data_IF_307762531758
#
_entry.id   IF_307762531758
#
_cell.length_a   1.000
_cell.length_b   1.000
_cell.length_c   1.000
_cell.angle_alpha   90.00
_cell.angle_beta   90.00
_cell.angle_gamma   90.00
#
_symmetry.space_group_name_H-M   'P 1'
#
loop_
_entity.id
_entity.type
_entity.pdbx_description
1 polymer ?
#
# COMPACT_ATOMS: atom_id res chain seq x y z
N UNK A 1 26.45 5.55 -1.53
CA UNK A 1 25.95 4.32 -2.50
C UNK A 1 25.97 3.01 -1.46
N UNK A 2 25.31 1.82 -2.69
CA UNK A 2 24.83 0.67 -1.76
C UNK A 2 25.68 -0.25 -1.10
N UNK A 3 26.85 0.11 -1.49
CA UNK A 3 28.56 -0.18 -0.48
C UNK A 3 28.05 0.12 0.48
N UNK A 4 28.00 1.26 1.32
CA UNK A 4 28.03 1.96 2.42
C UNK A 4 27.05 1.21 3.42
N UNK A 5 25.74 0.50 3.04
CA UNK A 5 25.06 0.04 4.17
C UNK A 5 25.49 -0.80 4.92
N UNK A 6 26.61 -1.29 4.89
CA UNK A 6 27.58 -2.27 5.57
C UNK A 6 28.23 -1.48 6.84
N UNK A 7 27.95 0.02 6.51
CA UNK A 7 28.76 0.79 7.93
C UNK A 7 27.53 1.75 8.39
N UNK A 8 26.26 1.60 7.90
CA UNK A 8 24.90 1.98 8.61
C UNK A 8 24.58 1.09 9.77
N UNK A 9 24.20 1.77 11.26
CA UNK A 9 23.71 1.10 12.31
C UNK A 9 22.39 0.26 11.85
N UNK A 10 22.04 -0.84 11.71
CA UNK A 10 20.91 -1.82 11.41
C UNK A 10 19.86 -1.39 12.30
N UNK A 11 19.54 -0.68 12.75
CA UNK A 11 18.45 0.36 13.95
C UNK A 11 17.80 1.16 13.07
N UNK A 12 18.46 1.50 11.58
CA UNK A 12 18.12 3.20 11.13
C UNK A 12 17.61 2.67 9.84
N UNK A 13 17.55 1.65 9.37
CA UNK A 13 17.22 0.89 7.88
C UNK A 13 16.41 -0.43 8.06
N UNK A 14 15.60 -0.46 6.89
CA UNK A 14 15.31 -1.87 6.54
C UNK A 14 15.46 -2.27 5.44
N UNK A 15 15.60 -3.50 5.17
CA UNK A 15 15.89 -4.58 4.31
C UNK A 15 14.53 -5.06 3.43
N UNK A 16 14.28 -4.84 2.02
CA UNK A 16 13.16 -5.18 1.49
C UNK A 16 13.63 -6.56 0.89
N UNK A 17 12.57 -7.59 0.75
CA UNK A 17 12.90 -9.06 0.17
C UNK A 17 13.36 -9.07 -0.80
N UNK A 18 13.53 -7.95 -1.92
CA UNK A 18 14.10 -7.59 -3.31
C UNK A 18 15.71 -6.92 -2.85
N UNK A 19 16.15 -7.18 -1.83
CA UNK A 19 17.36 -6.60 -1.43
C UNK A 19 17.64 -4.89 -1.67
N UNK A 20 16.62 -4.01 -1.50
CA UNK A 20 17.05 -2.60 -1.94
C UNK A 20 16.51 -2.51 -0.19
N UNK A 21 17.26 -0.91 0.55
CA UNK A 21 17.62 -0.58 1.54
C UNK A 21 16.85 0.82 1.65
N UNK A 22 15.78 0.78 2.90
CA UNK A 22 15.07 2.00 3.39
C UNK A 22 15.60 2.72 4.39
N UNK A 23 15.69 3.83 4.94
CA UNK A 23 15.96 4.09 6.23
C UNK A 23 14.40 4.45 6.84
N UNK A 24 14.36 4.08 8.01
CA UNK A 24 13.56 4.58 8.51
C UNK A 24 13.14 5.92 8.75
N UNK A 25 11.68 6.09 9.41
CA UNK A 25 10.58 7.48 9.35
C UNK A 25 11.25 8.88 10.36
N UNK A 26 11.70 8.09 11.25
CA UNK A 26 12.69 8.99 12.03
C UNK A 26 14.38 9.68 12.06
N UNK A 27 14.71 9.22 10.87
CA UNK A 27 16.20 9.41 10.08
C UNK A 27 15.71 10.20 9.24
N UNK A 28 14.76 9.70 8.06
CA UNK A 28 14.23 10.64 7.49
C UNK A 28 12.39 10.72 6.96
N UNK A 29 12.13 11.59 6.88
CA UNK A 29 10.40 10.83 6.19
C UNK A 29 10.54 11.65 4.65
N UNK A 30 10.04 10.58 4.09
CA UNK A 30 9.75 10.45 2.61
C UNK A 30 9.26 11.46 2.01
N UNK A 31 9.31 11.39 0.83
CA UNK A 31 8.37 12.64 0.30
C UNK A 31 7.20 12.12 -0.39
N UNK A 32 7.22 11.24 -0.99
CA UNK A 32 6.24 9.97 -1.10
C UNK A 32 5.39 9.59 -0.35
N UNK A 33 5.69 8.94 0.84
CA UNK A 33 4.36 9.01 2.03
C UNK A 33 3.87 10.45 2.40
N UNK A 34 4.99 11.45 2.22
CA UNK A 34 3.80 12.38 2.87
C UNK A 34 2.49 12.89 1.38
N UNK A 35 2.75 13.21 0.30
CA UNK A 35 2.18 12.69 -0.72
C UNK A 35 0.75 11.83 -0.59
N UNK A 36 0.90 10.96 -0.16
CA UNK A 36 -0.09 9.48 0.07
C UNK A 36 -0.75 9.76 0.68
N UNK A 37 -0.23 10.47 1.88
CA UNK A 37 -0.96 11.12 3.05
C UNK A 37 -1.56 11.66 2.73
N UNK A 38 -1.72 12.91 2.46
CA UNK A 38 -2.76 14.23 1.95
C UNK A 38 -3.70 13.23 0.66
N UNK A 39 -3.75 12.42 0.09
CA UNK A 39 -4.28 12.07 -0.72
C UNK A 39 -5.34 10.63 -0.37
N UNK A 40 -5.08 10.18 0.48
CA UNK A 40 -5.72 9.29 1.48
C UNK A 40 -6.32 9.94 2.67
N UNK A 41 -5.98 11.33 2.95
CA UNK A 41 -6.57 12.09 3.92
C UNK A 41 -8.14 12.59 3.14
N UNK A 42 -7.92 13.13 1.92
CA UNK A 42 -8.33 14.16 1.28
C UNK A 42 -9.61 12.52 0.42
N UNK A 43 -9.42 11.57 0.18
CA UNK A 43 -10.24 10.39 -0.43
C UNK A 43 -11.23 10.19 0.90
N UNK A 44 -10.84 9.76 2.22
CA UNK A 44 -11.01 10.10 3.27
C UNK A 44 -12.47 10.79 3.32
N UNK A 45 -12.34 12.03 3.04
CA UNK A 45 -13.25 13.17 3.08
C UNK A 45 -14.59 12.90 1.94
N UNK A 46 -13.78 12.71 1.44
CA UNK A 46 -14.53 12.50 -0.46
C UNK A 46 -15.85 11.22 0.35
N UNK A 47 -14.96 10.53 1.12
CA UNK A 47 -15.85 8.99 1.74
C UNK A 47 -16.90 9.68 2.38
N UNK A 48 -16.61 10.63 3.73
CA UNK A 48 -17.55 10.71 4.07
C UNK A 48 -18.79 11.37 3.78
N UNK A 49 -18.23 12.84 2.55
CA UNK A 49 -19.44 13.56 2.33
C UNK A 49 -20.17 12.50 1.06
N UNK A 50 -19.48 11.55 0.21
CA UNK A 50 -20.74 10.31 -0.22
C UNK A 50 -21.66 9.85 0.82
N UNK A 51 -21.05 9.62 1.76
CA UNK A 51 -21.89 8.99 2.43
C UNK A 51 -23.16 9.89 3.51
N UNK A 52 -22.42 10.79 3.17
CA UNK A 52 -23.65 12.10 4.09
C UNK A 52 -24.67 12.31 2.77
N UNK A 53 -24.57 12.13 1.39
CA UNK A 53 -25.06 12.99 0.56
C UNK A 53 -26.52 12.99 0.24
N UNK A 54 -26.94 13.71 0.74
CA UNK A 54 -28.89 13.91 0.37
C UNK A 54 -29.74 13.33 -0.34
N UNK A 55 -28.57 13.63 -2.27
CA UNK A 55 -29.32 13.27 -3.38
C UNK A 55 -28.25 11.82 -4.08
N UNK A 56 -29.20 10.98 -4.94
CA UNK A 56 -28.58 10.25 -5.61
C UNK A 56 -27.14 10.80 -6.40
N UNK A 57 -27.81 11.84 -6.57
CA UNK A 57 -26.64 12.71 -7.78
C UNK A 57 -25.56 12.81 -6.84
N UNK A 58 -25.98 13.67 -5.78
CA UNK A 58 -24.61 14.29 -5.44
C UNK A 58 -23.50 13.10 -4.62
N UNK A 59 -24.51 11.71 -3.94
CA UNK A 59 -23.69 10.60 -4.09
C UNK A 59 -22.91 10.26 -5.07
N UNK A 60 -23.23 10.49 -6.22
CA UNK A 60 -23.24 10.11 -7.62
C UNK A 60 -21.39 10.97 -7.96
N UNK A 61 -21.92 12.17 -7.82
CA UNK A 61 -20.71 13.45 -7.81
C UNK A 61 -19.40 13.33 -6.76
N UNK A 62 -19.95 12.98 -5.48
CA UNK A 62 -18.74 12.39 -4.48
C UNK A 62 -18.09 11.21 -4.67
N UNK A 63 -18.67 10.23 -5.18
CA UNK A 63 -18.52 8.89 -6.09
C UNK A 63 -17.35 9.01 -6.91
N UNK A 64 -17.51 9.66 -7.49
CA UNK A 64 -16.24 10.53 -8.86
C UNK A 64 -14.96 10.96 -8.26
N UNK A 65 -15.36 11.87 -7.37
CA UNK A 65 -14.72 12.29 -6.58
C UNK A 65 -13.48 11.14 -5.78
N UNK A 66 -14.23 10.33 -4.99
CA UNK A 66 -13.09 9.77 -4.70
C UNK A 66 -12.54 8.69 -5.26
N UNK A 67 -13.37 8.15 -6.44
CA UNK A 67 -12.19 7.08 -7.79
C UNK A 67 -11.61 7.98 -8.07
N UNK A 68 -11.34 9.40 -8.23
CA UNK A 68 -10.12 10.17 -8.93
C UNK A 68 -9.48 10.24 -7.60
N UNK A 69 -9.26 10.20 -7.10
CA UNK A 69 -8.30 10.44 -5.54
C UNK A 69 -7.87 9.02 -5.50
N UNK A 70 -8.71 8.04 -5.97
CA UNK A 70 -7.89 6.42 -5.55
C UNK A 70 -7.20 6.22 -6.81
N UNK A 71 -7.04 7.15 -7.89
CA UNK A 71 -6.56 7.09 -9.58
C UNK A 71 -4.96 7.37 -9.32
N UNK A 72 -5.36 9.10 -8.32
CA UNK A 72 -4.59 9.69 -8.29
C UNK A 72 -3.42 8.93 -7.23
N UNK A 73 -3.69 8.58 -6.40
CA UNK A 73 -3.01 7.68 -5.37
C UNK A 73 -2.17 6.59 -5.29
N UNK A 74 -3.00 5.81 -6.30
CA UNK A 74 -2.27 4.32 -6.82
C UNK A 74 -1.25 5.20 -8.39
N UNK A 75 -1.88 5.87 -8.85
CA UNK A 75 -0.22 6.60 -10.15
C UNK A 75 0.81 7.16 -9.17
N UNK A 76 0.96 7.04 -7.97
CA UNK A 76 2.47 7.34 -7.37
C UNK A 76 2.78 6.47 -7.16
N UNK A 77 2.81 5.25 -7.00
CA UNK A 77 3.72 4.21 -7.04
C UNK A 77 4.00 3.57 -8.94
N UNK A 78 3.10 3.69 -9.27
CA UNK A 78 2.99 4.06 -11.20
C UNK A 78 4.20 4.84 -11.43
N UNK A 79 4.31 5.77 -11.02
CA UNK A 79 5.37 6.75 -11.65
C UNK A 79 6.58 6.40 -11.32
N UNK A 80 6.79 6.04 -10.02
CA UNK A 80 7.78 5.61 -9.90
C UNK A 80 8.36 3.81 -10.47
N UNK A 81 7.91 3.18 -11.51
CA UNK A 81 7.94 2.62 -12.30
C UNK A 81 8.07 2.71 -13.32
N UNK A 82 7.69 4.11 -13.69
CA UNK A 82 7.97 4.10 -15.31
C UNK A 82 8.90 4.38 -15.81
N UNK A 83 9.37 3.04 -16.84
CA UNK A 83 10.57 3.55 -17.17
C UNK A 83 11.32 4.64 -18.53
N UNK A 84 10.01 5.05 -19.19
CA UNK A 84 9.73 6.36 -19.62
C UNK A 84 9.07 7.03 -18.49
N UNK A 85 9.78 8.33 -18.61
CA UNK A 85 9.39 9.05 -17.87
C UNK A 85 10.34 9.95 -16.58
N UNK A 86 9.75 10.98 -16.09
CA UNK A 86 10.59 11.81 -15.27
C UNK A 86 11.91 11.58 -14.49
N UNK A 87 11.32 10.71 -13.58
CA UNK A 87 12.00 10.14 -12.59
C UNK A 87 11.63 8.64 -12.09
N UNK A 88 11.95 7.71 -13.14
CA UNK A 88 12.25 5.99 -12.65
C UNK A 88 13.03 5.53 -11.39
N UNK A 89 12.31 5.38 -10.41
CA UNK A 89 13.03 4.39 -9.47
C UNK A 89 12.29 3.16 -8.74
N UNK A 90 12.84 2.07 -9.90
CA UNK A 90 12.53 0.91 -9.71
C UNK A 90 12.61 0.32 -8.24
N UNK A 91 13.59 0.56 -7.69
CA UNK A 91 13.81 -0.30 -6.25
C UNK A 91 12.43 0.14 -5.91
N UNK A 92 11.24 1.08 -5.41
CA UNK A 92 10.49 1.97 -4.73
C UNK A 92 9.20 0.97 -5.41
N UNK A 93 8.68 0.84 -6.70
CA UNK A 93 8.47 -0.06 -7.57
C UNK A 93 8.39 -1.53 -7.19
N UNK A 94 9.26 -2.00 -7.50
CA UNK A 94 9.28 -3.61 -7.25
C UNK A 94 9.28 -3.81 -5.87
N UNK A 95 9.69 -3.32 -4.74
CA UNK A 95 9.87 -3.44 -3.47
C UNK A 95 8.16 -3.08 -3.34
N UNK A 96 7.33 -2.37 -3.45
CA UNK A 96 5.90 -2.05 -3.16
C UNK A 96 5.06 -3.32 -3.49
N UNK A 97 5.39 -3.53 -5.08
CA UNK A 97 4.96 -5.13 -5.15
C UNK A 97 5.31 -6.53 -4.77
N UNK A 98 6.45 -6.48 -4.30
CA UNK A 98 6.81 -7.49 -3.83
C UNK A 98 6.26 -7.79 -2.51
N UNK A 99 6.44 -6.45 -1.43
CA UNK A 99 5.11 -6.60 -0.61
C UNK A 99 4.15 -6.25 -0.65
N UNK A 100 3.32 -6.20 -1.47
CA UNK A 100 1.76 -6.92 -2.02
C UNK A 100 1.84 -8.46 -2.11
N UNK A 101 2.47 -9.18 -2.87
CA UNK A 101 2.35 -10.41 -3.33
C UNK A 101 2.92 -10.88 -1.45
N UNK A 102 3.78 -10.42 -0.54
CA UNK A 102 3.84 -10.99 0.89
C UNK A 102 2.77 -10.84 1.65
N UNK A 103 2.12 -10.02 1.56
CA UNK A 103 0.81 -9.39 2.23
C UNK A 103 -0.60 -10.44 1.99
N UNK A 104 -0.49 -10.35 0.60
CA UNK A 104 -1.73 -11.80 -0.18
C UNK A 104 -1.71 -12.92 0.49
N UNK A 105 0.00 -13.21 0.57
CA UNK A 105 0.12 -15.19 0.79
C UNK A 105 -0.38 -14.84 2.30
N UNK A 106 0.63 -13.92 3.82
CA UNK A 106 0.13 -13.69 4.66
C UNK A 106 -1.27 -13.76 5.05
N UNK A 107 -2.32 -13.33 3.64
CA UNK A 107 -3.47 -13.22 4.78
C UNK A 107 -4.04 -14.54 4.42
N UNK A 108 -3.58 -15.14 3.00
CA UNK A 108 -3.87 -16.31 2.76
C UNK A 108 -4.14 -17.65 4.25
N UNK A 109 -2.60 -17.47 4.21
CA UNK A 109 -2.63 -17.95 5.30
C UNK A 109 -2.76 -18.48 6.63
N UNK A 110 -3.23 -17.24 7.41
CA UNK A 110 -3.78 -16.37 8.23
C UNK A 110 -5.05 -16.92 8.20
N UNK A 111 -6.08 -17.11 7.34
CA UNK A 111 -7.85 -17.00 6.82
C UNK A 111 -7.48 -18.77 6.82
N UNK A 112 -6.62 -19.84 6.61
CA UNK A 112 -6.71 -20.63 6.57
C UNK A 112 -6.21 -21.59 7.53
N UNK A 113 -5.04 -20.99 8.35
CA UNK A 113 -5.30 -21.51 9.37
C UNK A 113 -5.75 -21.08 11.25
N UNK A 114 -6.59 -19.98 10.99
CA UNK A 114 -7.58 -19.74 11.86
C UNK A 114 -8.87 -20.28 11.78
N UNK A 115 -9.45 -20.15 11.02
CA UNK A 115 -10.87 -20.09 10.81
C UNK A 115 -10.70 -22.33 10.60
N UNK A 116 -10.37 -22.81 11.17
CA UNK A 116 -10.11 -24.28 11.14
C UNK A 116 -11.39 -24.96 12.06
N UNK A 117 -11.88 -26.36 12.26
CA UNK A 117 -12.52 -27.20 13.01
C UNK A 117 -11.34 -27.37 14.23
N UNK A 118 -10.14 -27.52 13.94
CA UNK A 118 -8.89 -27.63 15.05
C UNK A 118 -9.21 -26.51 16.16
N UNK A 119 -9.45 -25.26 15.12
CA UNK A 119 -9.79 -23.80 16.56
C UNK A 119 -11.11 -23.98 17.03
N UNK A 120 -11.58 -25.08 16.75
CA UNK A 120 -13.67 -24.67 16.76
C UNK A 120 -14.50 -24.34 16.00
N UNK A 121 -14.20 -24.15 14.85
CA UNK A 121 -14.88 -23.78 13.77
C UNK A 121 -15.63 -24.60 13.40
N UNK A 122 -17.10 -24.87 12.58
CA UNK A 122 -17.74 -25.58 12.02
C UNK A 122 -17.22 -26.28 10.57
N UNK A 123 -16.45 -25.21 10.15
CA UNK A 123 -15.67 -26.05 8.75
C UNK A 123 -14.48 -25.47 8.82
N UNK A 124 -13.60 -26.17 7.89
CA UNK A 124 -12.14 -25.15 7.70
C UNK A 124 -12.10 -24.57 6.54
N UNK A 125 -11.72 -23.34 6.64
CA UNK A 125 -12.04 -22.64 5.36
C UNK A 125 -10.93 -22.42 4.07
N UNK A 126 -11.00 -22.34 3.18
CA UNK A 126 -9.86 -22.30 1.70
C UNK A 126 -10.03 -21.32 1.29
N UNK A 127 -9.54 -20.53 1.13
CA UNK A 127 -9.05 -19.32 -0.31
C UNK A 127 -9.10 -19.72 -1.79
N UNK A 128 -10.25 -19.57 -1.93
CA UNK A 128 -10.47 -19.93 -3.28
C UNK A 128 -9.90 -19.14 -4.61
N UNK A 129 -10.02 -18.55 -4.39
CA UNK A 129 -9.58 -16.84 -5.14
C UNK A 129 -8.83 -15.44 -4.11
N UNK A 130 -8.33 -14.84 -5.19
CA UNK A 130 -7.39 -13.93 -4.59
C UNK A 130 -6.37 -13.37 -5.36
#
# INVERSE_FOLDING_TARGET
SPSDVKLLDPSIYKKSDNGHVFVHSHVKKGVLPTILEELLSARKRAKKDMKNAPTEFERAVQNGRQLALKVSANSVYGFTGATVGQLPCLPIASTTTSYGRMLLEKTKEFVENTYTRANGYEHDAHVIYG
#
